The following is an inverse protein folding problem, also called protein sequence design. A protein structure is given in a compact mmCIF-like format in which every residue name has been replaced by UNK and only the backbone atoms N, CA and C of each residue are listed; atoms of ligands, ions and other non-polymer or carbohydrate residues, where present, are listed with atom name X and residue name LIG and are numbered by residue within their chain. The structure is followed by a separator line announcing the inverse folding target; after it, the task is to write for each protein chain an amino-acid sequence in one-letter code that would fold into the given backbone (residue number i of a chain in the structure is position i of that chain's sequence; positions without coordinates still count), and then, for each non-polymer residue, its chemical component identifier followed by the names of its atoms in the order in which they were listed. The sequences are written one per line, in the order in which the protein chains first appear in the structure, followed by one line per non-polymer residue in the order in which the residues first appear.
data_IF_394179983437
#
_entry.id   IF_394179983437
#
_cell.length_a   1.000
_cell.length_b   1.000
_cell.length_c   1.000
_cell.angle_alpha   90.00
_cell.angle_beta   90.00
_cell.angle_gamma   90.00
#
_symmetry.space_group_name_H-M   'P 1'
#
loop_
_entity.id
_entity.type
_entity.pdbx_description
1 polymer ?
#
# COMPACT_ATOMS: atom_id res chain seq x y z
N UNK A 1 -3.30 19.53 -1.70
CA UNK A 1 -1.91 18.69 -1.04
C UNK A 1 -1.83 17.03 -0.96
N UNK A 2 -2.62 16.29 -1.36
CA UNK A 2 -2.30 15.11 -1.38
C UNK A 2 -1.87 14.49 -2.39
N UNK A 3 -0.92 14.71 -3.57
CA UNK A 3 -0.58 14.08 -4.46
C UNK A 3 1.18 13.80 -4.29
N UNK A 4 1.93 14.79 -3.80
CA UNK A 4 3.62 14.44 -3.17
C UNK A 4 3.65 13.23 -2.42
N UNK A 5 2.74 13.51 -1.24
CA UNK A 5 2.93 12.15 -0.15
C UNK A 5 2.39 10.86 -0.58
N UNK A 6 1.45 10.72 -1.02
CA UNK A 6 0.95 9.39 -1.60
C UNK A 6 2.76 9.02 -2.15
N UNK A 7 2.99 9.93 -3.36
CA UNK A 7 4.14 9.83 -4.25
C UNK A 7 5.74 9.41 -3.58
N UNK A 8 5.75 9.68 -2.37
CA UNK A 8 6.35 9.48 -1.56
C UNK A 8 6.94 7.75 -0.30
N UNK A 9 5.47 7.83 -0.18
CA UNK A 9 5.45 6.84 0.44
C UNK A 9 5.68 5.51 -0.60
N UNK A 10 5.07 5.57 -1.44
CA UNK A 10 5.02 4.77 -2.97
C UNK A 10 6.54 4.22 -3.37
N UNK A 11 7.14 5.48 -3.40
CA UNK A 11 8.77 4.99 -3.11
C UNK A 11 9.33 4.15 -2.37
N UNK A 12 9.22 5.05 -0.97
CA UNK A 12 9.49 4.20 -0.08
C UNK A 12 9.65 2.56 0.29
N UNK A 13 7.93 2.45 0.08
CA UNK A 13 7.69 1.13 0.14
C UNK A 13 8.39 0.10 -1.04
N UNK A 14 8.20 0.41 -2.18
CA UNK A 14 8.98 -0.10 -3.23
C UNK A 14 10.38 -0.45 -3.28
N UNK A 15 11.42 0.44 -2.05
CA UNK A 15 12.85 0.80 -1.58
C UNK A 15 12.99 -0.39 -0.68
N UNK A 16 11.70 -0.31 0.21
CA UNK A 16 11.85 -1.07 1.67
C UNK A 16 11.66 -2.92 1.11
N UNK A 17 10.73 -3.02 0.14
CA UNK A 17 10.14 -4.16 -0.37
C UNK A 17 11.58 -4.66 -1.28
N UNK A 18 12.19 -4.04 -1.87
CA UNK A 18 13.59 -4.35 -2.39
C UNK A 18 15.03 -4.45 -1.99
N UNK A 19 14.95 -3.77 -0.43
CA UNK A 19 15.84 -4.27 0.09
C UNK A 19 15.95 -5.73 0.68
N UNK A 20 14.95 -6.10 0.56
CA UNK A 20 14.83 -7.78 1.16
C UNK A 20 14.15 -8.38 0.40
N UNK A 21 14.36 -8.11 -1.41
CA UNK A 21 14.15 -9.05 -1.98
C UNK A 21 15.55 -9.49 -2.48
N UNK A 22 16.49 -8.56 -2.33
CA UNK A 22 18.14 -8.72 -2.84
C UNK A 22 18.51 -9.27 -1.40
N UNK A 23 18.13 -9.06 0.08
CA UNK A 23 18.70 -10.21 0.66
C UNK A 23 17.93 -11.37 0.70
N UNK A 24 17.20 -11.84 -0.14
CA UNK A 24 16.26 -13.31 -0.19
C UNK A 24 16.93 -13.67 -1.81
N UNK A 25 17.89 -13.00 -2.79
CA UNK A 25 18.77 -13.48 -4.01
C UNK A 25 17.19 -12.80 -4.96
N UNK A 26 16.55 -12.38 -4.95
CA UNK A 26 15.22 -12.11 -5.83
C UNK A 26 15.25 -11.09 -6.43
N UNK A 27 14.58 -10.71 -8.36
CA UNK A 27 15.26 -9.66 -8.87
C UNK A 27 14.06 -8.48 -8.06
N UNK A 28 14.82 -7.02 -8.21
CA UNK A 28 14.45 -6.16 -7.75
C UNK A 28 12.71 -5.88 -8.88
N UNK A 29 11.55 -5.55 -8.30
CA UNK A 29 9.82 -4.86 -8.39
C UNK A 29 10.81 -3.80 -8.78
N UNK A 30 9.96 -2.80 -9.73
CA UNK A 30 9.47 -1.63 -11.07
C UNK A 30 8.21 -1.08 -10.31
N UNK A 31 8.38 -0.06 -10.18
CA UNK A 31 6.72 0.72 -9.99
C UNK A 31 5.77 0.30 -11.07
N UNK A 32 4.35 0.41 -10.56
CA UNK A 32 3.34 0.74 -11.66
C UNK A 32 1.99 1.55 -11.49
N UNK A 33 2.30 2.48 -11.73
CA UNK A 33 1.22 3.77 -11.75
C UNK A 33 -0.17 3.34 -11.36
N UNK A 34 -0.45 2.13 -12.19
CA UNK A 34 -1.51 1.45 -12.37
C UNK A 34 -2.25 0.86 -10.80
N UNK A 35 -0.81 0.00 -10.55
CA UNK A 35 -0.97 -0.84 -9.30
C UNK A 35 -1.45 0.34 -8.50
N UNK A 36 -0.75 1.17 -7.68
CA UNK A 36 -0.36 1.90 -7.07
C UNK A 36 -2.13 3.11 -6.97
N UNK A 37 -2.47 3.40 -8.23
CA UNK A 37 -3.76 3.48 -8.29
C UNK A 37 -4.44 2.87 -7.68
N UNK A 38 -5.11 1.37 -8.39
CA UNK A 38 -5.80 0.55 -7.62
C UNK A 38 -5.63 0.22 -5.98
N UNK A 39 -4.43 0.21 -5.67
CA UNK A 39 -4.25 0.05 -4.24
C UNK A 39 -5.05 1.46 -3.15
N UNK A 40 -4.66 2.58 -3.65
CA UNK A 40 -5.01 4.00 -2.97
C UNK A 40 -6.39 3.60 -3.38
N UNK A 41 -7.30 3.15 -4.36
CA UNK A 41 -9.06 3.36 -4.40
C UNK A 41 -9.27 2.06 -3.58
N UNK A 42 -8.62 0.90 -3.64
CA UNK A 42 -9.17 0.26 -2.68
C UNK A 42 -8.70 0.48 -0.55
N UNK A 43 -7.61 1.00 -0.62
CA UNK A 43 -7.29 1.34 0.78
C UNK A 43 -8.59 2.36 0.61
N UNK A 44 -8.72 3.41 0.74
CA UNK A 44 -9.49 4.31 0.74
C UNK A 44 -10.97 3.85 0.82
N UNK A 45 -11.56 2.61 -0.25
CA UNK A 45 -12.93 2.00 0.01
C UNK A 45 -13.02 1.21 1.43
N UNK A 46 -11.85 0.46 1.35
CA UNK A 46 -11.43 -0.34 2.99
C UNK A 46 -11.76 0.51 3.86
N UNK A 47 -10.93 1.38 4.26
CA UNK A 47 -11.11 2.95 5.28
C UNK A 47 -12.77 3.05 5.80
N UNK A 48 -12.95 3.96 4.47
CA UNK A 48 -14.84 4.39 4.43
C UNK A 48 -16.04 3.06 5.09
N UNK A 49 -15.33 1.87 4.73
CA UNK A 49 -16.77 1.31 5.03
C UNK A 49 -16.21 0.37 6.55
N UNK A 50 -14.96 0.25 7.28
CA UNK A 50 -14.89 -0.59 8.34
C UNK A 50 -14.23 -1.70 7.83
N UNK A 51 -13.58 -2.13 6.80
CA UNK A 51 -13.82 -3.46 5.96
C UNK A 51 -12.07 -3.77 6.23
N UNK A 52 -11.75 -4.90 6.49
CA UNK A 52 -10.58 -5.34 5.71
C UNK A 52 -10.34 -6.79 5.41
N UNK A 53 -10.74 -6.78 3.93
CA UNK A 53 -10.89 -8.01 2.82
C UNK A 53 -10.27 -7.80 1.71
N UNK A 54 -9.22 -8.68 0.98
CA UNK A 54 -9.18 -8.69 -0.25
C UNK A 54 -9.91 -8.03 -1.36
N UNK A 55 -9.42 -7.20 -2.56
CA UNK A 55 -10.22 -7.02 -3.90
C UNK A 55 -10.19 -8.48 -4.43
N UNK A 56 -11.84 -8.21 -5.27
CA UNK A 56 -12.43 -9.40 -6.02
C UNK A 56 -11.08 -9.64 -7.18
N UNK A 57 -10.04 -8.47 -7.15
CA UNK A 57 -9.17 -9.07 -8.54
C UNK A 57 -8.20 -9.60 -8.42
N UNK A 58 -8.09 -11.05 -9.33
CA UNK A 58 -7.42 -12.34 -9.56
C UNK A 58 -6.15 -11.72 -10.42
N UNK A 59 -5.99 -10.46 -11.17
CA UNK A 59 -4.52 -10.27 -12.17
C UNK A 59 -3.59 -9.22 -11.05
N UNK A 60 -3.46 -9.92 -10.21
CA UNK A 60 -2.49 -9.28 -8.93
C UNK A 60 -2.86 -9.93 -7.29
N UNK A 61 -1.31 -9.86 -6.87
CA UNK A 61 -1.00 -9.88 -5.61
C UNK A 61 -1.56 -9.21 -5.01
N UNK A 62 -2.15 -9.02 -3.78
CA UNK A 62 -2.47 -8.11 -2.94
C UNK A 62 -1.61 -8.76 -1.62
N UNK A 63 -1.50 -7.64 -1.06
CA UNK A 63 -1.07 -7.60 0.63
C UNK A 63 -2.03 -6.21 1.39
N UNK A 64 -2.25 -6.80 2.56
CA UNK A 64 -3.80 -5.34 3.18
C UNK A 64 -2.25 -5.28 4.52
N UNK A 65 -2.71 -4.07 5.27
CA UNK A 65 -2.14 -3.84 6.74
C UNK A 65 -3.23 -2.45 6.93
N UNK A 66 -4.20 -2.77 8.24
CA UNK A 66 -5.41 -1.81 8.67
C UNK A 66 -4.45 -1.93 10.01
N UNK A 67 -4.44 -0.35 10.50
CA UNK A 67 -4.13 0.85 11.67
C UNK A 67 -5.57 0.60 12.34
N UNK A 68 -6.18 0.28 13.73
CA UNK A 68 -6.97 0.72 13.86
C UNK A 68 -7.18 1.58 15.42
N UNK A 69 -7.86 2.42 15.78
CA UNK A 69 -7.65 3.12 17.25
C UNK A 69 -8.60 4.35 17.42
N UNK A 70 -9.07 4.40 18.91
CA UNK A 70 -10.15 5.33 19.22
C UNK A 70 -10.11 6.37 17.76
N UNK A 71 -11.71 7.29 18.21
CA UNK A 71 -11.79 8.27 16.96
C UNK A 71 -10.44 9.60 16.96
N UNK A 72 -9.80 9.69 17.88
CA UNK A 72 -8.83 10.83 18.21
C UNK A 72 -7.40 10.42 18.01
N UNK A 73 -7.17 9.25 17.21
CA UNK A 73 -5.99 7.62 16.88
C UNK A 73 -5.35 8.74 16.30
N UNK A 74 -4.58 9.71 16.05
CA UNK A 74 -3.40 10.45 15.47
C UNK A 74 -2.36 8.96 14.59
N UNK A 75 -2.90 8.93 13.46
CA UNK A 75 -1.73 7.89 13.12
C UNK A 75 -0.38 8.69 12.23
N UNK A 76 0.58 8.14 13.38
CA UNK A 76 2.32 8.40 12.70
C UNK A 76 2.02 7.27 12.00
N UNK A 77 3.54 8.46 10.68
CA UNK A 77 4.06 6.83 10.05
C UNK A 77 5.65 7.51 10.67
#
# INVERSE_FOLDING_TARGET
MGSKETKELNYQALEAHNQLRERHGARPLKYSKRLASGAQSHAKYLASHGLFEHSKCNKYGENLLVRKGPVNTQLTG
#
